data_IF_265643601970
#
_entry.id   IF_265643601970
#
_cell.length_a   1.000
_cell.length_b   1.000
_cell.length_c   1.000
_cell.angle_alpha   90.00
_cell.angle_beta   90.00
_cell.angle_gamma   90.00
#
_symmetry.space_group_name_H-M   'P 1'
#
loop_
_entity.id
_entity.type
_entity.pdbx_description
1 polymer ?
#
# COMPACT_ATOMS: atom_id res chain seq x y z
N UNK A 1 -16.39 13.30 -22.24
CA UNK A 1 -15.00 13.38 -23.11
C UNK A 1 -14.76 12.05 -23.35
N UNK A 2 -14.34 12.18 -24.88
CA UNK A 2 -14.03 10.68 -25.95
C UNK A 2 -13.35 9.88 -24.68
N UNK A 3 -14.10 8.70 -25.16
CA UNK A 3 -13.65 7.54 -24.13
C UNK A 3 -11.95 7.00 -24.95
N UNK A 4 -11.13 7.20 -25.69
CA UNK A 4 -10.04 7.68 -25.83
C UNK A 4 -8.97 8.23 -25.17
N UNK A 5 -9.37 9.65 -24.45
CA UNK A 5 -9.24 10.76 -23.82
C UNK A 5 -8.95 10.17 -21.98
N UNK A 6 -9.79 8.98 -21.75
CA UNK A 6 -9.36 8.77 -20.25
C UNK A 6 -8.15 7.49 -19.98
N UNK A 7 -8.60 6.98 -20.69
CA UNK A 7 -6.89 5.53 -20.68
C UNK A 7 -5.54 6.31 -20.95
N UNK A 8 -5.71 8.01 -22.31
CA UNK A 8 -4.27 8.35 -22.54
C UNK A 8 -4.10 8.96 -21.00
N UNK A 9 -5.01 9.83 -20.73
CA UNK A 9 -4.40 10.62 -19.10
C UNK A 9 -3.86 9.79 -18.22
N UNK A 10 -4.68 8.41 -17.79
CA UNK A 10 -4.32 7.43 -16.89
C UNK A 10 -2.56 7.07 -17.47
N UNK A 11 -2.16 6.62 -18.56
CA UNK A 11 -1.27 7.03 -18.74
C UNK A 11 0.20 7.56 -18.58
N UNK A 12 -0.34 8.36 -18.86
CA UNK A 12 0.72 10.05 -18.89
C UNK A 12 0.54 10.24 -17.69
N UNK A 13 -0.54 9.98 -16.97
CA UNK A 13 -0.22 10.44 -15.27
C UNK A 13 0.55 9.26 -14.61
N UNK A 14 0.41 8.38 -15.09
CA UNK A 14 1.09 6.93 -14.83
C UNK A 14 2.51 7.12 -14.51
N UNK A 15 3.31 7.19 -16.26
CA UNK A 15 4.74 7.74 -16.29
C UNK A 15 5.09 8.72 -15.54
N UNK A 16 4.41 10.11 -15.67
CA UNK A 16 5.08 10.80 -14.94
C UNK A 16 5.67 10.75 -13.58
N UNK A 17 4.69 9.81 -12.76
CA UNK A 17 4.70 9.52 -11.32
C UNK A 17 5.56 8.60 -11.38
N UNK A 18 5.71 7.89 -12.09
CA UNK A 18 6.69 6.72 -12.31
C UNK A 18 8.21 7.09 -12.42
N UNK A 19 8.36 8.44 -13.21
CA UNK A 19 9.57 8.64 -13.41
C UNK A 19 9.89 9.36 -12.52
N UNK A 20 9.04 10.66 -11.66
CA UNK A 20 9.49 10.95 -10.44
C UNK A 20 9.88 9.55 -9.65
N UNK A 21 9.40 8.63 -9.50
CA UNK A 21 9.69 7.48 -8.28
C UNK A 21 11.46 6.52 -8.90
N UNK A 22 11.41 6.78 -10.23
CA UNK A 22 12.43 6.21 -10.73
C UNK A 22 13.80 7.16 -10.20
N UNK A 23 13.44 8.51 -10.49
CA UNK A 23 14.21 9.60 -10.17
C UNK A 23 14.83 9.72 -8.76
N UNK A 24 13.79 9.21 -7.99
CA UNK A 24 14.01 8.90 -6.07
C UNK A 24 14.64 7.80 -5.79
N UNK A 25 14.25 7.07 -6.25
CA UNK A 25 14.70 5.92 -5.86
C UNK A 25 16.99 5.34 -6.37
N UNK A 26 16.71 6.14 -7.62
CA UNK A 26 17.78 5.92 -7.85
C UNK A 26 19.31 7.02 -8.17
N UNK A 27 18.43 8.39 -8.28
CA UNK A 27 19.17 9.62 -8.18
C UNK A 27 19.25 9.77 -6.91
N UNK A 28 18.30 10.67 -6.44
CA UNK A 28 18.07 11.30 -5.55
C UNK A 28 18.49 10.89 -3.99
N UNK A 29 18.05 9.72 -4.22
CA UNK A 29 17.98 8.33 -2.73
C UNK A 29 17.60 9.03 -1.56
N UNK A 30 16.62 9.31 -1.29
CA UNK A 30 15.95 10.39 -0.24
C UNK A 30 15.80 9.22 0.89
N UNK A 31 16.17 7.99 0.48
CA UNK A 31 16.24 6.57 1.60
C UNK A 31 17.59 6.55 2.22
N UNK A 32 18.62 6.70 1.75
CA UNK A 32 20.05 7.23 1.81
C UNK A 32 19.96 8.43 3.43
N UNK A 33 18.72 9.29 3.26
CA UNK A 33 19.09 10.37 4.12
C UNK A 33 18.73 10.10 6.16
N UNK A 34 18.46 11.21 6.37
CA UNK A 34 18.46 11.28 7.97
C UNK A 34 16.87 10.65 8.05
N UNK A 35 16.14 10.94 7.00
CA UNK A 35 14.72 10.41 6.95
C UNK A 35 14.65 8.91 6.49
N UNK A 36 15.17 8.29 5.95
CA UNK A 36 15.19 6.72 5.62
C UNK A 36 14.12 6.86 4.46
N UNK A 37 13.19 7.65 4.47
CA UNK A 37 12.32 7.26 3.46
C UNK A 37 12.17 7.67 2.12
N UNK A 38 11.62 7.62 1.11
CA UNK A 38 11.31 7.79 -0.16
C UNK A 38 10.14 8.97 -0.12
N UNK A 39 9.59 9.94 0.04
CA UNK A 39 8.53 10.62 0.18
C UNK A 39 8.48 12.14 -0.97
N UNK A 40 9.60 11.92 -1.84
CA UNK A 40 9.55 13.08 -3.04
C UNK A 40 8.17 12.93 -4.07
N UNK A 41 8.22 11.73 -3.92
CA UNK A 41 8.02 11.33 -5.28
C UNK A 41 6.18 10.98 -4.85
N UNK A 42 6.33 10.61 -3.32
CA UNK A 42 5.19 10.54 -3.07
C UNK A 42 4.30 12.11 -3.17
N UNK A 43 4.97 12.85 -2.64
CA UNK A 43 4.24 14.66 -2.25
C UNK A 43 4.29 15.15 -3.86
N UNK A 44 5.50 14.72 -4.78
CA UNK A 44 4.47 15.24 -6.11
C UNK A 44 3.46 14.66 -6.72
N UNK A 45 3.44 13.00 -6.57
CA UNK A 45 2.66 12.75 -6.73
C UNK A 45 0.61 13.06 -6.61
N UNK A 46 0.90 13.22 -5.26
CA UNK A 46 0.16 14.27 -4.63
C UNK A 46 -0.37 15.83 -5.43
N UNK A 47 0.50 16.45 -5.55
CA UNK A 47 0.97 17.61 -6.46
C UNK A 47 0.03 17.30 -7.66
N UNK A 48 0.43 16.19 -8.64
CA UNK A 48 -0.09 15.63 -9.92
C UNK A 48 -1.50 15.33 -9.71
N UNK A 49 -2.22 14.73 -8.88
CA UNK A 49 -3.20 14.29 -8.17
C UNK A 49 -4.78 15.32 -8.03
N UNK A 50 -3.89 16.63 -7.30
CA UNK A 50 -4.66 17.85 -7.42
C UNK A 50 -4.50 18.32 -8.60
N UNK A 51 -3.53 18.73 -9.31
CA UNK A 51 -3.70 19.16 -10.03
C UNK A 51 -4.30 18.77 -11.53
N UNK A 52 -4.60 17.84 -11.73
CA UNK A 52 -5.05 16.83 -12.69
C UNK A 52 -6.88 16.19 -12.47
N UNK A 53 -7.00 16.56 -11.19
CA UNK A 53 -8.66 16.40 -10.42
C UNK A 53 -9.14 17.92 -10.72
N UNK A 54 -8.23 18.95 -10.47
CA UNK A 54 -8.68 20.35 -10.75
C UNK A 54 -8.71 20.64 -12.80
N UNK A 55 -7.97 19.89 -13.07
CA UNK A 55 -8.02 20.39 -14.57
C UNK A 55 -9.04 19.46 -15.13
N UNK A 56 -9.45 18.52 -14.34
CA UNK A 56 -10.58 17.85 -15.20
C UNK A 56 -12.26 18.07 -14.19
N UNK A 57 -12.05 19.16 -13.53
CA UNK A 57 -13.19 19.94 -12.77
C UNK A 57 -13.62 18.09 -11.78
N UNK A 58 -12.77 17.23 -11.28
CA UNK A 58 -13.15 16.85 -10.42
C UNK A 58 -12.66 17.58 -9.02
N UNK A 59 -13.74 17.77 -7.80
CA UNK A 59 -13.90 17.71 -6.78
C UNK A 59 -13.11 16.96 -5.35
N UNK A 60 -12.49 17.33 -4.56
CA UNK A 60 -12.11 16.13 -3.43
C UNK A 60 -13.19 14.92 -3.32
N UNK A 61 -14.52 15.16 -3.08
CA UNK A 61 -15.62 14.37 -3.24
C UNK A 61 -15.52 12.95 -4.60
N UNK A 62 -15.28 14.06 -6.10
CA UNK A 62 -15.52 13.23 -7.10
C UNK A 62 -14.56 11.95 -6.95
N UNK A 63 -13.10 12.32 -6.70
CA UNK A 63 -12.95 11.04 -6.16
C UNK A 63 -12.45 10.52 -5.21
N UNK A 64 -13.68 10.51 -4.18
CA UNK A 64 -13.45 9.66 -2.97
C UNK A 64 -13.10 10.33 -1.75
N UNK A 65 -12.35 11.76 -2.01
CA UNK A 65 -12.14 12.20 -0.55
C UNK A 65 -13.35 13.08 -0.03
N UNK A 66 -14.57 12.26 0.60
CA UNK A 66 -15.46 13.01 0.71
C UNK A 66 -15.67 13.12 1.90
N UNK A 67 -15.67 14.35 2.33
CA UNK A 67 -16.06 14.48 3.95
C UNK A 67 -16.64 14.04 5.24
N UNK A 68 -18.21 13.98 4.53
CA UNK A 68 -18.88 12.98 5.23
C UNK A 68 -18.61 11.73 5.66
N UNK A 69 -18.83 11.12 6.89
CA UNK A 69 -18.26 10.01 7.64
C UNK A 69 -16.52 10.10 7.26
N UNK A 70 -16.06 10.98 7.31
CA UNK A 70 -14.54 10.93 6.70
C UNK A 70 -13.49 10.10 8.33
N UNK A 71 -13.77 10.37 9.54
CA UNK A 71 -13.04 9.89 10.48
C UNK A 71 -13.82 8.79 11.02
N UNK A 72 -15.12 8.27 10.62
CA UNK A 72 -15.47 7.08 10.82
C UNK A 72 -15.30 6.08 9.91
N UNK A 73 -15.05 6.27 8.76
CA UNK A 73 -14.41 5.17 7.39
C UNK A 73 -12.97 5.03 8.01
N UNK A 74 -12.31 6.24 8.12
CA UNK A 74 -10.70 6.03 8.63
C UNK A 74 -10.34 5.03 9.32
N UNK A 75 -11.20 5.32 10.87
CA UNK A 75 -11.47 4.11 12.22
C UNK A 75 -11.68 2.85 11.54
N UNK A 76 -12.76 2.70 10.83
CA UNK A 76 -13.38 1.36 10.62
C UNK A 76 -12.23 0.34 9.87
N UNK A 77 -11.48 1.79 9.23
CA UNK A 77 -9.92 0.77 8.37
C UNK A 77 -8.97 0.97 9.23
N UNK A 78 -8.83 1.33 10.28
CA UNK A 78 -7.52 0.94 10.97
C UNK A 78 -8.19 0.25 11.80
N UNK A 79 -9.18 0.24 12.49
CA UNK A 79 -10.10 -1.47 13.26
C UNK A 79 -9.52 -2.52 12.75
N UNK A 80 -10.28 -2.55 11.51
CA UNK A 80 -10.73 -3.94 10.84
C UNK A 80 -8.64 -4.19 10.52
N UNK A 81 -7.81 -3.16 9.95
CA UNK A 81 -6.35 -3.42 9.52
C UNK A 81 -5.61 -4.26 10.77
N UNK A 82 -5.93 -3.49 11.92
CA UNK A 82 -5.56 -3.48 13.42
C UNK A 82 -5.56 -5.36 14.21
N UNK A 83 -7.25 -5.06 13.14
CA UNK A 83 -7.61 -6.83 13.67
C UNK A 83 -7.02 -7.68 12.95
N UNK A 84 -7.32 -7.74 11.48
CA UNK A 84 -6.41 -8.68 10.48
C UNK A 84 -4.57 -8.63 11.43
N UNK A 85 -3.98 -7.77 11.64
CA UNK A 85 -2.53 -8.37 11.98
C UNK A 85 -2.86 -9.23 13.37
N UNK A 86 -3.46 -8.47 14.02
CA UNK A 86 -3.36 -9.51 15.84
C UNK A 86 -3.41 -11.11 15.21
N UNK A 87 -4.23 -11.35 14.31
CA UNK A 87 -4.53 -12.00 14.25
C UNK A 87 -3.51 -12.91 13.20
N UNK A 88 -2.75 -12.55 12.22
CA UNK A 88 -1.71 -12.64 11.74
C UNK A 88 -0.19 -12.91 12.50
N UNK A 89 -0.14 -11.95 12.97
CA UNK A 89 1.19 -12.03 14.56
C UNK A 89 0.82 -13.16 15.49
N UNK A 90 -0.39 -13.35 15.81
CA UNK A 90 -0.88 -14.41 16.65
C UNK A 90 -0.48 -15.82 16.08
N UNK A 91 -0.87 -15.85 14.58
CA UNK A 91 -0.53 -17.56 14.10
C UNK A 91 0.98 -17.34 14.01
N UNK A 92 1.82 -16.24 13.81
CA UNK A 92 2.77 -16.30 13.27
C UNK A 92 3.58 -16.87 14.88
N UNK A 93 3.25 -16.04 15.73
CA UNK A 93 3.76 -16.01 17.34
C UNK A 93 3.55 -17.95 17.74
N UNK A 94 2.34 -17.89 17.18
CA UNK A 94 2.05 -20.06 18.06
C UNK A 94 2.73 -20.38 17.05
N UNK A 95 3.35 -20.26 16.17
CA UNK A 95 4.07 -21.43 15.00
C UNK A 95 5.52 -21.27 15.72
N UNK A 96 5.88 -20.01 15.97
CA UNK A 96 7.63 -20.15 16.44
C UNK A 96 7.55 -20.48 17.95
N UNK A 97 6.04 -20.32 18.72
CA UNK A 97 6.03 -20.90 19.90
C UNK A 97 6.21 -22.40 20.34
N UNK A 98 5.47 -23.00 19.19
CA UNK A 98 5.09 -24.52 18.92
C UNK A 98 6.73 -25.16 18.44
N UNK A 99 7.66 -24.56 17.28
CA UNK A 99 8.53 -24.47 17.19
C UNK A 99 9.94 -24.59 18.46
N UNK A 100 10.13 -23.93 19.29
CA UNK A 100 10.42 -23.40 20.30
C UNK A 100 11.27 -22.11 20.14
N UNK A 101 11.35 -21.07 18.93
CA UNK A 101 11.78 -20.58 18.60
C UNK A 101 11.37 -19.14 19.40
N UNK A 102 10.62 -18.81 19.64
CA UNK A 102 9.70 -17.49 19.93
C UNK A 102 10.75 -17.20 21.10
N UNK A 103 11.36 -15.99 20.87
CA UNK A 103 12.20 -15.07 21.98
C UNK A 103 11.22 -13.87 22.62
N UNK A 104 10.78 -13.06 21.71
CA UNK A 104 10.29 -11.48 21.57
C UNK A 104 9.24 -11.24 21.33
N UNK A 105 8.13 -10.33 21.25
CA UNK A 105 7.72 -8.99 20.28
C UNK A 105 8.57 -7.38 20.54
N UNK A 106 9.21 -7.04 19.81
CA UNK A 106 10.08 -5.91 19.75
C UNK A 106 9.17 -5.02 19.04
N UNK A 107 9.29 -3.70 19.47
CA UNK A 107 8.62 -2.57 19.32
C UNK A 107 9.97 -1.43 18.54
N UNK A 108 10.10 -1.01 17.56
CA UNK A 108 10.90 -0.31 16.80
C UNK A 108 10.75 -0.06 15.57
N UNK A 109 11.93 0.38 14.79
CA UNK A 109 11.83 1.08 13.27
C UNK A 109 12.61 0.68 12.73
N UNK A 110 12.49 -0.28 11.77
CA UNK A 110 13.72 -0.59 10.61
C UNK A 110 13.92 -0.29 9.27
N UNK A 111 12.67 -0.19 8.98
CA UNK A 111 12.48 -0.13 7.90
C UNK A 111 11.10 0.88 7.40
N UNK A 112 11.27 1.97 6.29
CA UNK A 112 10.81 2.91 5.66
C UNK A 112 10.44 2.54 3.97
N UNK A 113 11.42 2.87 3.33
CA UNK A 113 11.02 2.55 1.67
C UNK A 113 11.83 1.61 1.10
N UNK A 114 13.08 1.28 2.03
CA UNK A 114 13.91 -0.19 1.44
C UNK A 114 14.44 -0.89 2.83
N UNK A 115 14.08 -1.98 2.85
CA UNK A 115 14.44 -3.22 3.71
C UNK A 115 15.56 -2.79 4.72
N UNK A 116 15.36 -2.62 6.00
CA UNK A 116 16.48 -2.45 6.61
C UNK A 116 17.33 -1.32 6.67
N UNK A 117 16.77 -0.46 5.86
CA UNK A 117 17.54 1.20 5.65
C UNK A 117 18.57 1.73 6.62
N UNK A 118 17.76 1.76 7.66
CA UNK A 118 18.01 2.66 9.00
C UNK A 118 18.54 1.29 10.29
N UNK A 119 18.16 0.35 10.05
CA UNK A 119 18.53 -0.48 11.42
C UNK A 119 17.69 -0.29 12.47
N UNK A 120 17.95 -0.75 13.41
CA UNK A 120 17.01 -0.59 14.58
C UNK A 120 17.17 0.57 15.39
N UNK A 121 16.00 1.62 15.00
CA UNK A 121 15.80 2.81 15.63
C UNK A 121 14.44 2.51 16.58
N UNK A 122 14.74 3.08 17.98
CA UNK A 122 14.08 3.61 19.15
C UNK A 122 13.44 4.67 19.24
N UNK A 123 14.50 6.13 18.79
CA UNK A 123 14.32 7.38 19.18
C UNK A 123 12.32 7.52 18.93
N UNK A 124 11.42 8.50 19.52
CA UNK A 124 10.77 8.67 18.97
C UNK A 124 9.88 9.23 17.47
N UNK A 125 11.26 9.76 17.25
CA UNK A 125 11.79 10.65 15.70
C UNK A 125 11.47 9.54 14.82
N UNK A 126 11.92 8.39 14.66
CA UNK A 126 11.78 7.89 13.79
C UNK A 126 10.45 6.99 13.30
N UNK A 127 9.75 6.68 14.51
CA UNK A 127 8.09 6.83 14.55
C UNK A 127 7.38 7.35 14.23
N UNK A 128 7.48 9.09 14.12
CA UNK A 128 6.88 10.50 13.33
C UNK A 128 7.28 10.19 11.68
N UNK A 129 8.23 9.69 11.64
CA UNK A 129 8.91 9.82 10.46
C UNK A 129 8.57 8.79 9.63
N UNK A 130 8.19 7.46 9.96
CA UNK A 130 7.12 6.16 9.54
C UNK A 130 5.76 6.57 9.36
N UNK A 131 5.14 7.13 10.78
CA UNK A 131 3.90 7.64 10.77
C UNK A 131 3.48 8.71 9.15
N UNK A 132 3.99 9.07 9.68
CA UNK A 132 4.29 10.57 8.40
C UNK A 132 4.46 10.40 6.66
N UNK A 133 5.39 9.54 6.81
CA UNK A 133 5.52 8.47 5.93
C UNK A 133 4.79 7.96 4.71
N UNK A 134 4.28 7.22 6.10
CA UNK A 134 2.91 6.22 5.21
C UNK A 134 1.30 7.27 5.48
N UNK A 135 1.30 8.03 5.90
CA UNK A 135 0.10 9.38 5.90
C UNK A 135 0.32 9.92 4.37
N UNK A 136 1.32 10.19 4.10
CA UNK A 136 1.47 10.64 2.70
C UNK A 136 1.86 9.72 1.83
N UNK A 137 2.11 8.95 2.08
CA UNK A 137 2.22 7.13 0.91
C UNK A 137 0.49 6.69 0.82
N UNK A 138 -0.03 6.70 2.05
CA UNK A 138 -2.04 6.44 1.35
C UNK A 138 -2.39 7.30 1.22
N UNK A 139 -2.31 8.42 0.72
CA UNK A 139 -3.05 9.65 0.57
C UNK A 139 -2.87 9.45 -0.60
N UNK A 140 -1.28 9.57 -1.72
CA UNK A 140 -0.93 9.21 -2.69
C UNK A 140 -1.13 8.45 -3.56
N UNK A 141 -1.04 6.83 -2.98
CA UNK A 141 -1.22 6.22 -3.53
C UNK A 141 -2.94 5.56 -3.61
N UNK A 142 -3.87 5.48 -2.61
CA UNK A 142 -5.07 5.58 -2.92
C UNK A 142 -6.05 6.41 -3.56
N UNK A 143 -5.32 7.91 -3.39
CA UNK A 143 -6.06 9.08 -4.27
C UNK A 143 -6.07 9.15 -5.71
N UNK A 144 -4.42 8.30 -6.18
CA UNK A 144 -4.81 8.45 -7.63
C UNK A 144 -4.79 6.78 -8.23
N UNK A 145 -5.08 5.77 -7.54
CA UNK A 145 -5.21 4.64 -8.18
C UNK A 145 -6.59 4.91 -7.79
N UNK A 146 -7.17 4.44 -7.02
CA UNK A 146 -8.46 4.33 -6.40
C UNK A 146 -9.23 4.98 -6.69
N UNK A 147 -9.31 6.72 -6.27
CA UNK A 147 -9.68 8.05 -6.65
C UNK A 147 -9.83 8.35 -8.13
N UNK A 148 -8.16 8.73 -8.70
CA UNK A 148 -8.37 9.49 -10.43
C UNK A 148 -8.07 8.26 -11.23
N UNK A 149 -7.60 7.21 -10.91
CA UNK A 149 -7.45 6.02 -12.18
C UNK A 149 -8.82 5.37 -12.12
N UNK A 150 -9.03 5.14 -11.15
CA UNK A 150 -10.32 4.03 -11.08
C UNK A 150 -11.40 4.69 -11.96
N UNK A 151 -11.43 5.75 -11.35
CA UNK A 151 -12.73 6.58 -12.15
C UNK A 151 -12.78 7.38 -13.61
N UNK A 152 -11.34 7.35 -14.03
CA UNK A 152 -11.38 7.59 -15.26
C UNK A 152 -11.27 6.40 -15.87
N UNK A 153 -11.26 5.27 -15.55
CA UNK A 153 -11.30 4.00 -16.44
C UNK A 153 -12.91 3.68 -16.10
N UNK A 154 -13.73 3.84 -14.95
CA UNK A 154 -15.39 3.70 -14.82
C UNK A 154 -16.27 4.66 -15.88
N UNK A 155 -15.61 5.76 -16.53
CA UNK A 155 -16.18 6.38 -17.72
C UNK A 155 -16.50 5.65 -18.93
N UNK A 156 -15.51 4.25 -18.42
CA UNK A 156 -15.50 3.38 -20.49
C UNK A 156 -16.06 2.10 -19.93
N UNK A 157 -15.53 1.48 -18.64
CA UNK A 157 -15.48 0.45 -17.95
C UNK A 157 -16.66 0.05 -17.05
N UNK A 158 -16.74 -0.82 -17.06
CA UNK A 158 -18.11 -1.61 -15.90
C UNK A 158 -16.75 -1.19 -14.90
N UNK A 159 -17.70 -1.49 -13.19
CA UNK A 159 -16.51 -1.23 -11.73
C UNK A 159 -15.48 -2.67 -12.25
N UNK A 160 -15.74 -3.62 -12.85
CA UNK A 160 -14.80 -4.86 -12.58
C UNK A 160 -13.18 -4.34 -13.20
N UNK A 161 -14.08 -4.16 -14.54
CA UNK A 161 -12.70 -3.95 -15.19
C UNK A 161 -11.60 -3.23 -14.98
N UNK A 162 -12.57 -2.04 -14.37
CA UNK A 162 -11.84 -0.35 -14.48
C UNK A 162 -10.96 -0.83 -12.75
N UNK A 163 -11.30 -1.70 -11.79
CA UNK A 163 -10.56 -1.85 -10.59
C UNK A 163 -9.33 -3.00 -10.87
N UNK A 164 -9.74 -3.70 -11.83
CA UNK A 164 -8.43 -4.80 -11.86
C UNK A 164 -7.78 -3.86 -13.37
N UNK A 165 -7.83 -2.59 -13.78
CA UNK A 165 -6.77 -2.33 -14.93
C UNK A 165 -6.20 -1.24 -13.31
N UNK A 166 -6.68 -0.19 -12.64
CA UNK A 166 -6.21 0.06 -11.79
C UNK A 166 -5.09 -0.62 -10.47
N UNK A 167 -5.93 -1.43 -10.44
CA UNK A 167 -4.62 -1.97 -9.63
C UNK A 167 -3.73 -3.41 -9.67
N UNK A 168 -4.21 -3.84 -11.32
CA UNK A 168 -2.48 -3.55 -11.95
C UNK A 168 -1.85 -2.81 -12.26
N UNK A 169 -2.49 -1.74 -12.42
CA UNK A 169 -0.67 -0.56 -12.69
C UNK A 169 -0.52 -0.29 -11.19
N UNK A 170 -1.52 -0.80 -10.16
CA UNK A 170 -1.08 -0.58 -8.79
C UNK A 170 0.17 -1.61 -8.53
N UNK A 171 -0.06 -2.78 -8.80
CA UNK A 171 1.13 -3.86 -8.79
C UNK A 171 2.43 -3.72 -9.56
N UNK A 172 2.14 -2.91 -10.34
CA UNK A 172 3.40 -2.34 -11.54
C UNK A 172 4.21 -1.31 -10.77
N UNK A 173 3.34 -0.81 -9.98
CA UNK A 173 4.02 0.51 -9.38
C UNK A 173 5.17 0.32 -8.64
N UNK A 174 5.01 -1.18 -7.66
CA UNK A 174 5.88 -1.70 -6.60
C UNK A 174 7.53 -2.11 -7.38
N UNK A 175 7.32 -2.31 -8.39
CA UNK A 175 8.64 -3.09 -9.45
C UNK A 175 9.88 -2.45 -8.98
N UNK A 176 9.92 -0.98 -9.06
CA UNK A 176 11.02 -0.08 -8.81
C UNK A 176 12.04 -0.22 -7.32
N UNK A 177 11.26 -0.95 -6.21
CA UNK A 177 11.56 -1.44 -5.35
C UNK A 177 12.71 -2.83 -5.24
N UNK A 178 12.15 -3.74 -5.54
CA UNK A 178 13.22 -5.14 -6.08
C UNK A 178 14.57 -4.31 -6.89
N UNK A 179 14.35 -3.78 -8.10
CA UNK A 179 15.05 -3.26 -9.52
C UNK A 179 16.15 -2.53 -8.54
N UNK A 180 15.53 -1.56 -7.42
CA UNK A 180 16.87 -0.74 -6.29
C UNK A 180 17.76 -1.68 -5.87
N UNK A 181 17.27 -2.56 -4.97
CA UNK A 181 18.00 -3.64 -4.34
C UNK A 181 18.60 -4.44 -5.00
N UNK A 182 18.23 -4.74 -6.45
CA UNK A 182 19.60 -5.74 -7.16
C UNK A 182 20.75 -4.57 -7.92
N UNK A 183 19.85 -3.18 -7.81
CA UNK A 183 21.22 -2.51 -8.39
C UNK A 183 22.31 -1.93 -7.12
N UNK A 184 21.95 -2.39 -5.83
CA UNK A 184 22.67 -1.85 -4.53
C UNK A 184 23.21 -2.99 -4.37
N UNK A 185 23.10 -4.41 -5.41
CA UNK A 185 23.47 -5.40 -5.02
C UNK A 185 23.09 -6.08 -3.79
N UNK A 186 22.33 -5.46 -3.22
CA UNK A 186 21.57 -6.95 -1.86
C UNK A 186 20.95 -7.80 -2.37
N UNK A 187 20.38 -8.10 -3.23
CA UNK A 187 19.86 -9.50 -3.70
C UNK A 187 20.44 -9.87 -5.53
N UNK A 188 19.95 -10.84 -5.56
CA UNK A 188 20.70 -11.61 -6.72
C UNK A 188 19.89 -11.28 -7.99
N UNK A 189 19.76 -11.62 -9.20
CA UNK A 189 18.90 -11.11 -10.06
C UNK A 189 17.87 -12.34 -10.21
N UNK A 190 17.89 -13.65 -9.76
CA UNK A 190 16.72 -14.15 -9.87
C UNK A 190 15.92 -14.07 -8.52
N UNK A 191 16.60 -13.11 -7.45
CA UNK A 191 15.32 -12.92 -6.16
C UNK A 191 14.73 -11.93 -6.89
N UNK A 192 15.70 -11.09 -7.43
CA UNK A 192 14.95 -9.45 -7.89
C UNK A 192 13.73 -9.96 -8.95
N UNK A 193 13.82 -10.68 -9.68
CA UNK A 193 12.78 -11.32 -10.67
C UNK A 193 11.50 -11.85 -10.07
N UNK A 194 11.60 -13.00 -8.82
CA UNK A 194 11.11 -13.64 -8.05
C UNK A 194 10.00 -12.51 -7.08
N UNK A 195 11.03 -11.22 -6.38
CA UNK A 195 9.80 -10.51 -5.82
C UNK A 195 9.40 -9.67 -6.68
N UNK A 196 10.03 -8.92 -7.79
CA UNK A 196 8.56 -8.33 -9.03
C UNK A 196 7.53 -9.05 -9.19
N UNK A 197 7.50 -10.23 -9.90
CA UNK A 197 5.97 -11.43 -9.61
C UNK A 197 5.65 -11.24 -8.31
N UNK A 198 5.97 -11.72 -7.09
CA UNK A 198 5.14 -11.93 -5.95
C UNK A 198 4.60 -10.53 -5.54
N UNK A 199 5.56 -9.19 -5.83
CA UNK A 199 4.64 -8.22 -5.17
C UNK A 199 4.06 -7.35 -6.60
N UNK A 200 4.19 -7.70 -8.00
CA UNK A 200 2.79 -7.33 -8.59
C UNK A 200 1.81 -8.11 -8.26
N UNK A 201 1.54 -9.37 -8.00
CA UNK A 201 0.25 -10.28 -7.91
C UNK A 201 -0.43 -9.85 -6.83
N UNK A 202 0.44 -9.56 -5.68
CA UNK A 202 0.08 -9.17 -4.08
C UNK A 202 -0.24 -8.16 -4.25
N UNK A 203 0.31 -6.89 -4.74
CA UNK A 203 -0.06 -5.72 -4.93
C UNK A 203 -1.19 -5.42 -5.80
N UNK A 204 -1.20 -5.79 -6.76
CA UNK A 204 -2.74 -6.48 -7.53
C UNK A 204 -4.00 -6.85 -6.70
N UNK A 205 -3.65 -7.50 -5.98
CA UNK A 205 -4.74 -8.45 -5.06
C UNK A 205 -5.24 -7.28 -3.93
N UNK A 206 -4.18 -6.88 -3.41
CA UNK A 206 -4.25 -5.50 -2.29
C UNK A 206 -5.27 -4.64 -3.00
N UNK A 207 -4.63 -3.90 -4.34
CA UNK A 207 -5.33 -2.95 -4.72
C UNK A 207 -6.56 -3.24 -5.39
N UNK A 208 -7.34 -4.48 -5.63
CA UNK A 208 -8.58 -5.12 -5.97
C UNK A 208 -9.35 -5.15 -4.63
N UNK A 209 -8.56 -5.47 -3.44
CA UNK A 209 -9.53 -5.30 -2.25
C UNK A 209 -9.79 -4.06 -1.55
N UNK A 210 -8.68 -3.14 -1.78
CA UNK A 210 -9.12 -1.58 -1.38
C UNK A 210 -10.30 -1.10 -2.85
N UNK A 211 -10.14 -1.18 -3.88
CA UNK A 211 -11.00 -1.05 -4.97
C UNK A 211 -12.81 -1.60 -4.47
N UNK A 212 -12.63 -2.92 -4.07
CA UNK A 212 -13.89 -3.22 -3.09
C UNK A 212 -14.39 -2.26 -2.17
N UNK A 213 -13.43 -1.95 -1.12
CA UNK A 213 -13.72 -1.02 -0.06
C UNK A 213 -14.20 0.64 -0.32
N UNK A 214 -13.96 0.82 -1.22
CA UNK A 214 -13.78 2.09 -1.61
C UNK A 214 -15.19 1.71 -2.40
N UNK A 215 -15.77 0.94 -3.73
CA UNK A 215 -16.87 1.16 -3.76
C UNK A 215 -18.21 0.96 -3.17
N UNK A 216 -18.19 -0.08 -1.66
CA UNK A 216 -18.68 -0.04 -1.11
C UNK A 216 -19.19 1.32 0.18
N UNK A 217 -17.87 1.91 0.54
CA UNK A 217 -18.19 2.75 1.15
C UNK A 217 -18.21 4.21 0.66
N UNK A 218 -17.98 4.63 -0.62
CA UNK A 218 -18.18 5.71 -1.39
C UNK A 218 -17.28 6.36 -1.39
N UNK A 219 -16.05 5.87 -0.44
CA UNK A 219 -15.09 6.90 0.02
C UNK A 219 -13.55 5.86 0.25
N UNK A 220 -12.97 6.52 0.30
CA UNK A 220 -11.30 6.48 0.32
C UNK A 220 -10.74 6.10 1.88
N UNK A 221 -11.56 6.86 2.60
CA UNK A 221 -10.95 6.92 4.34
C UNK A 221 -10.95 5.25 4.90
N UNK A 222 -11.73 4.35 4.26
CA UNK A 222 -11.63 3.46 4.96
C UNK A 222 -10.61 2.18 4.16
N UNK A 223 -10.52 2.36 3.24
CA UNK A 223 -8.83 1.46 2.14
C UNK A 223 -8.19 2.32 2.62
N UNK A 224 -8.08 3.84 3.40
CA UNK A 224 -6.30 4.62 3.72
C UNK A 224 -6.34 3.74 4.68
N UNK A 225 -7.10 3.73 5.70
CA UNK A 225 -7.11 3.22 6.87
C UNK A 225 -6.43 2.20 7.15
N UNK A 226 -7.08 1.08 6.39
CA UNK A 226 -6.40 -0.56 6.27
C UNK A 226 -5.46 -0.79 5.31
N UNK A 227 -4.81 0.64 4.66
CA UNK A 227 -3.23 0.44 4.00
C UNK A 227 -2.11 0.94 4.77
N UNK A 228 -2.92 2.05 5.32
CA UNK A 228 -1.48 2.93 6.64
C UNK A 228 -1.69 1.70 7.47
N UNK A 229 -2.61 0.63 8.27
CA UNK A 229 -1.88 0.05 9.17
C UNK A 229 -1.09 -1.16 8.43
N UNK A 230 -1.66 -1.82 7.38
CA UNK A 230 -0.47 -2.66 6.98
C UNK A 230 1.05 -2.27 6.17
N UNK A 231 1.14 -0.79 6.32
CA UNK A 231 2.75 -0.45 5.88
C UNK A 231 2.96 -0.27 7.27
N UNK A 232 2.49 -0.04 8.05
CA UNK A 232 3.03 1.22 9.52
C UNK A 232 3.20 -0.43 10.35
N UNK A 233 2.52 -1.37 10.65
CA UNK A 233 2.57 -2.17 11.34
C UNK A 233 3.86 -3.23 11.21
N UNK A 234 4.54 -3.49 9.93
CA UNK A 234 5.38 -4.50 9.44
C UNK A 234 6.55 -3.56 9.80
N UNK A 235 6.68 -1.84 10.37
CA UNK A 235 7.85 -0.89 10.12
C UNK A 235 8.45 -1.21 11.35
N UNK A 236 7.33 -1.09 12.91
CA UNK A 236 7.44 -1.02 13.72
C UNK A 236 7.28 -2.16 14.99
N UNK A 237 6.56 -3.56 14.43
CA UNK A 237 6.38 -4.32 15.67
C UNK A 237 7.27 -5.42 14.92
N UNK A 238 7.96 -6.28 15.56
CA UNK A 238 8.87 -7.14 14.60
C UNK A 238 9.14 -8.81 16.12
N UNK A 239 9.03 -9.69 15.51
CA UNK A 239 8.71 -11.10 16.17
C UNK A 239 10.71 -11.74 16.38
N UNK A 240 11.19 -11.34 17.06
CA UNK A 240 12.48 -12.00 16.90
C UNK A 240 12.60 -13.41 17.86
N UNK A 241 13.67 -14.41 16.48
CA UNK A 241 13.62 -15.63 17.27
C UNK A 241 14.74 -15.97 18.12
N UNK A 242 14.84 -17.05 19.10
CA UNK A 242 15.81 -17.43 19.93
C UNK A 242 17.00 -17.42 19.51
N UNK A 243 17.68 -17.53 18.14
CA UNK A 243 18.11 -17.67 17.20
C UNK A 243 19.06 -16.04 16.67
N UNK A 244 18.47 -15.05 17.09
CA UNK A 244 18.62 -13.52 17.18
C UNK A 244 17.81 -13.51 15.33
N UNK A 245 17.39 -13.87 14.75
CA UNK A 245 17.04 -13.63 13.45
C UNK A 245 15.73 -12.86 14.02
N UNK A 246 15.09 -12.04 13.05
CA UNK A 246 14.42 -11.32 13.46
C UNK A 246 13.16 -11.25 11.77
N UNK A 247 12.08 -10.79 12.11
CA UNK A 247 11.32 -11.19 11.22
C UNK A 247 10.88 -12.64 10.35
N UNK A 248 11.44 -13.88 10.31
CA UNK A 248 11.70 -14.65 9.65
C UNK A 248 10.61 -15.45 9.08
N UNK A 249 9.52 -14.93 9.17
CA UNK A 249 8.04 -15.37 8.82
C UNK A 249 7.27 -14.27 8.39
N UNK A 250 8.37 -13.25 8.10
CA UNK A 250 7.22 -11.58 7.75
C UNK A 250 6.29 -12.02 5.76
N UNK A 251 6.86 -12.99 5.64
CA UNK A 251 6.20 -13.37 3.84
C UNK A 251 5.22 -14.00 4.12
N UNK A 252 5.22 -14.79 5.48
CA UNK A 252 3.46 -15.37 5.74
C UNK A 252 3.43 -14.72 6.57
N UNK A 253 3.38 -13.87 7.71
CA UNK A 253 2.63 -13.25 8.40
C UNK A 253 1.33 -12.02 7.06
N UNK A 254 2.26 -11.46 6.28
CA UNK A 254 1.89 -10.81 5.22
C UNK A 254 0.64 -11.28 4.63
N UNK A 255 1.06 -12.46 3.80
CA UNK A 255 0.37 -13.12 3.30
C UNK A 255 -0.77 -13.54 4.03
N UNK A 256 -0.84 -14.18 4.96
CA UNK A 256 -2.28 -14.44 5.85
C UNK A 256 -2.86 -13.35 5.70
N UNK A 257 -2.68 -12.29 6.36
CA UNK A 257 -3.15 -10.95 6.15
C UNK A 257 -3.48 -10.21 5.76
N UNK A 258 -3.26 -10.46 4.29
CA UNK A 258 -3.50 -10.08 2.94
C UNK A 258 -4.39 -10.88 2.72
N UNK A 259 -4.27 -12.40 2.82
CA UNK A 259 -5.13 -13.34 2.18
C UNK A 259 -7.08 -12.98 3.05
N UNK A 260 -6.80 -13.26 4.52
CA UNK A 260 -8.02 -13.17 5.44
C UNK A 260 -8.78 -11.66 4.84
N UNK A 261 -8.01 -10.92 5.03
CA UNK A 261 -8.65 -9.31 4.25
C UNK A 261 -9.38 -9.49 3.10
N UNK A 262 -8.73 -9.76 2.03
CA UNK A 262 -9.03 -9.96 0.91
C UNK A 262 -10.42 -10.28 0.99
N UNK A 263 -10.28 -12.07 1.37
CA UNK A 263 -11.88 -12.81 1.83
C UNK A 263 -12.82 -12.46 2.23
N UNK A 264 -12.68 -11.72 3.49
CA UNK A 264 -13.47 -11.11 4.42
C UNK A 264 -14.09 -10.03 3.43
N UNK A 265 -13.68 -8.63 2.91
CA UNK A 265 -13.87 -8.29 2.15
C UNK A 265 -14.76 -8.87 0.59
N UNK A 266 -14.23 -9.56 -0.14
CA UNK A 266 -15.11 -10.47 -0.90
C UNK A 266 -16.50 -10.86 -0.76
N UNK A 267 -16.42 -11.64 0.27
CA UNK A 267 -17.45 -12.07 0.70
C UNK A 267 -18.68 -10.90 1.09
N UNK A 268 -17.94 -9.99 2.13
CA UNK A 268 -19.13 -8.93 2.12
C UNK A 268 -19.32 -8.02 0.75
N UNK A 269 -18.29 -7.84 -0.11
CA UNK A 269 -19.14 -7.10 -1.42
C UNK A 269 -19.61 -7.94 -2.30
N UNK A 270 -19.70 -9.14 -2.37
CA UNK A 270 -21.18 -9.85 -2.80
C UNK A 270 -21.97 -9.97 -2.34
N UNK A 271 -22.34 -10.35 -1.14
CA UNK A 271 -23.36 -10.22 -0.04
C UNK A 271 -24.19 -8.83 -0.11
N UNK A 272 -23.68 -7.74 -0.35
CA UNK A 272 -24.13 -6.09 -0.25
C UNK A 272 -24.45 -6.20 -1.66
N UNK A 273 -24.02 -6.66 -2.76
CA UNK A 273 -24.53 -6.86 -4.32
C UNK A 273 -25.80 -7.74 -4.12
N UNK A 274 -26.48 -8.19 -3.68
CA UNK A 274 -27.61 -9.31 -3.62
C UNK A 274 -28.46 -9.08 -2.67
N UNK A 275 -28.17 -7.68 -1.94
CA UNK A 275 -29.29 -7.53 -1.04
C UNK A 275 -29.95 -6.07 -2.28
N UNK A 276 -29.13 -5.78 -3.46
CA UNK A 276 -29.72 -4.72 -4.21
C UNK A 276 -30.06 -5.20 -5.62
N UNK A 277 -30.39 -6.25 -5.77
CA UNK A 277 -30.97 -7.03 -6.76
C UNK A 277 -32.17 -7.56 -6.69
#
# INVERSE_FOLDING_TARGET
>A
MSNKKGLFIVLVIYTICYIFRILEYFILRTDKTFFGEAFIHKILGIIVLYIVAKSMSFNCENIGFTRRKAIFYLGQGLLFGIFIYIISYGIEILINILHGQFKSLEFYVSTYSVEGNIGKQTAIIFFLICILGNIINVIMEEGIFRGLFQKLFEQKYNFLLSAILSSLLFGFWHVVAPLRSYYDGTISFEEMFINIIILVVTSTLVGFKFSMITKLTGNLYMSMGDHFVNNTIINVLHIVSKDGSIDKLLVMRISIAQTLSFLIVLIYFKLSKNECS
#
